data_IF_814427528247
#
_entry.id   IF_814427528247
#
_cell.length_a   1.000
_cell.length_b   1.000
_cell.length_c   1.000
_cell.angle_alpha   90.00
_cell.angle_beta   90.00
_cell.angle_gamma   90.00
#
_symmetry.space_group_name_H-M   'P 1'
#
loop_
_entity.id
_entity.type
_entity.pdbx_description
1 polymer ?
#
# COMPACT_ATOMS: atom_id res chain seq x y z
N UNK A 1 -12.29 12.31 -12.31
CA UNK A 1 -12.81 11.08 -11.19
C UNK A 1 -12.48 11.73 -10.08
N UNK A 2 -13.41 11.41 -9.17
CA UNK A 2 -12.90 11.72 -7.62
C UNK A 2 -12.46 10.76 -6.62
N UNK A 3 -11.89 10.99 -5.99
CA UNK A 3 -11.31 9.97 -4.91
C UNK A 3 -12.52 9.59 -3.57
N UNK A 4 -12.25 8.80 -2.71
CA UNK A 4 -13.29 8.24 -1.65
C UNK A 4 -13.40 9.59 -1.09
N UNK A 5 -12.98 10.25 -0.99
CA UNK A 5 -13.35 11.49 -0.05
C UNK A 5 -14.03 12.75 -0.88
N UNK A 6 -14.23 12.70 -2.33
CA UNK A 6 -15.17 13.60 -3.27
C UNK A 6 -13.79 14.33 -3.65
N UNK A 7 -12.87 14.73 -3.09
CA UNK A 7 -11.76 15.54 -4.07
C UNK A 7 -11.52 14.84 -5.53
N UNK A 8 -11.51 16.06 -6.07
CA UNK A 8 -10.66 15.84 -7.34
C UNK A 8 -10.19 15.09 -7.60
N UNK A 9 -8.91 14.15 -8.24
CA UNK A 9 -7.91 13.82 -8.36
C UNK A 9 -7.06 14.25 -9.42
N UNK A 10 -6.02 15.05 -9.35
CA UNK A 10 -5.26 15.98 -9.67
C UNK A 10 -3.82 14.73 -9.39
N UNK A 11 -2.60 15.72 -10.41
CA UNK A 11 -1.37 15.37 -9.94
C UNK A 11 -0.54 15.82 -8.66
N UNK A 12 -1.03 17.08 -8.23
CA UNK A 12 -0.89 17.34 -7.24
C UNK A 12 -1.35 17.24 -6.00
N UNK A 13 -2.91 16.71 -5.91
CA UNK A 13 -3.04 15.73 -4.88
C UNK A 13 -2.77 14.19 -4.30
N UNK A 14 -2.41 13.81 -6.09
CA UNK A 14 -1.89 12.14 -5.55
C UNK A 14 -0.24 12.74 -5.27
N UNK A 15 0.14 13.76 -5.42
CA UNK A 15 1.63 13.75 -4.93
C UNK A 15 1.42 13.92 -3.43
N UNK A 16 0.63 15.04 -3.01
CA UNK A 16 0.01 15.04 -1.75
C UNK A 16 0.08 13.46 -0.71
N UNK A 17 -1.26 12.99 -1.58
CA UNK A 17 -1.29 11.66 -1.05
C UNK A 17 -0.07 10.36 -1.29
N UNK A 18 1.02 10.38 -1.73
CA UNK A 18 2.21 10.05 -1.34
C UNK A 18 3.14 10.60 -0.23
N UNK A 19 2.72 11.47 0.07
CA UNK A 19 3.66 12.08 1.36
C UNK A 19 2.65 12.03 2.52
N UNK A 20 1.72 12.18 2.76
CA UNK A 20 1.01 12.25 4.08
C UNK A 20 -1.05 10.91 4.05
N UNK A 21 -1.34 10.61 2.54
CA UNK A 21 -2.18 9.71 2.51
C UNK A 21 -2.29 8.78 3.79
N UNK A 22 -3.95 8.02 3.67
CA UNK A 22 -3.89 7.24 4.14
C UNK A 22 -3.39 5.80 3.08
N UNK A 23 -3.67 4.74 3.32
CA UNK A 23 -2.93 3.42 2.69
C UNK A 23 -3.86 3.06 1.43
N UNK A 24 -5.33 3.29 2.00
CA UNK A 24 -6.44 2.96 0.57
C UNK A 24 -6.08 4.16 0.11
N UNK A 25 -5.81 5.20 0.25
CA UNK A 25 -5.78 6.76 -0.83
C UNK A 25 -4.18 6.57 -1.43
N UNK A 26 -3.62 6.09 -1.05
CA UNK A 26 -2.27 5.45 -1.64
C UNK A 26 -2.02 4.74 -2.72
N UNK A 27 -3.35 3.50 -2.14
CA UNK A 27 -3.46 2.38 -3.25
C UNK A 27 -4.33 2.47 -4.19
N UNK A 28 -5.56 3.32 -4.07
CA UNK A 28 -6.14 4.37 -5.09
C UNK A 28 -5.79 5.46 -6.51
N UNK A 29 -4.84 6.24 -5.72
CA UNK A 29 -3.49 6.70 -6.19
C UNK A 29 -2.92 6.08 -7.25
N UNK A 30 -2.44 5.01 -7.17
CA UNK A 30 -1.49 4.26 -7.65
C UNK A 30 -1.91 3.74 -8.78
N UNK A 31 -3.19 3.22 -8.62
CA UNK A 31 -4.55 2.64 -9.68
C UNK A 31 -4.58 3.51 -10.90
N UNK A 32 -5.14 5.03 -10.12
CA UNK A 32 -5.29 6.15 -11.15
C UNK A 32 -3.58 6.59 -12.27
N UNK A 33 -2.47 6.13 -11.56
CA UNK A 33 -1.42 6.06 -12.10
C UNK A 33 -1.05 5.21 -13.01
N UNK A 34 -1.40 4.37 -12.94
CA UNK A 34 -1.40 3.13 -13.84
C UNK A 34 -1.96 2.70 -15.05
N UNK A 35 -3.38 3.41 -14.68
CA UNK A 35 -4.47 3.40 -15.51
C UNK A 35 -4.04 5.08 -16.42
N UNK A 36 -3.21 5.49 -16.40
CA UNK A 36 -2.67 7.13 -16.91
C UNK A 36 -1.66 6.52 -17.87
N UNK A 37 -0.91 6.14 -16.96
CA UNK A 37 0.46 5.20 -17.85
C UNK A 37 -0.03 4.27 -19.18
N UNK A 38 -1.16 3.42 -19.05
CA UNK A 38 -1.44 2.28 -19.43
C UNK A 38 -2.16 2.92 -20.97
N UNK A 39 -2.37 4.20 -20.51
CA UNK A 39 -3.42 4.66 -21.50
C UNK A 39 -2.48 4.93 -22.94
N UNK A 40 -0.99 5.30 -23.07
CA UNK A 40 0.19 5.31 -23.86
C UNK A 40 0.24 5.96 -24.84
N UNK A 41 -0.48 7.31 -24.61
CA UNK A 41 -0.68 9.06 -25.29
C UNK A 41 -0.36 9.75 -24.31
N UNK A 42 0.46 9.78 -23.79
CA UNK A 42 1.52 10.62 -22.83
C UNK A 42 2.92 11.14 -23.32
N UNK A 43 3.50 12.33 -23.56
CA UNK A 43 4.53 12.57 -23.55
C UNK A 43 5.48 11.93 -22.75
N UNK A 44 6.76 11.44 -23.21
CA UNK A 44 7.75 10.43 -22.63
C UNK A 44 8.09 11.45 -21.17
N UNK A 45 8.09 12.91 -21.01
CA UNK A 45 8.58 13.47 -19.83
C UNK A 45 7.16 13.56 -18.53
N UNK A 46 6.09 13.35 -19.38
CA UNK A 46 4.57 13.22 -18.12
C UNK A 46 5.16 11.77 -18.11
N UNK A 47 5.12 10.53 -19.04
CA UNK A 47 5.28 9.36 -18.52
C UNK A 47 6.33 9.01 -17.31
N UNK A 48 7.25 9.70 -17.58
CA UNK A 48 8.58 9.84 -16.31
C UNK A 48 7.84 10.28 -14.86
N UNK A 49 7.40 11.30 -15.48
CA UNK A 49 6.36 11.96 -13.84
C UNK A 49 5.58 11.33 -13.29
N UNK A 50 4.67 10.39 -14.00
CA UNK A 50 2.98 9.46 -13.50
C UNK A 50 4.39 8.34 -13.08
N UNK A 51 5.00 7.93 -13.67
CA UNK A 51 5.89 6.90 -13.05
C UNK A 51 6.29 6.98 -11.63
N UNK A 52 7.29 8.29 -11.55
CA UNK A 52 8.27 8.87 -10.41
C UNK A 52 6.99 8.78 -9.13
N UNK A 53 5.41 9.34 -9.62
CA UNK A 53 4.52 9.48 -9.12
C UNK A 53 3.96 7.86 -8.32
N UNK A 54 4.09 7.07 -8.82
CA UNK A 54 3.55 5.94 -8.61
C UNK A 54 4.84 5.09 -7.76
N UNK A 55 5.99 5.02 -7.91
CA UNK A 55 6.53 5.05 -7.17
C UNK A 55 6.90 5.45 -5.53
N UNK A 56 6.37 6.82 -5.60
CA UNK A 56 5.92 7.25 -4.45
C UNK A 56 5.32 7.02 -3.14
N UNK A 57 3.66 6.42 -4.50
CA UNK A 57 2.97 6.20 -3.88
C UNK A 57 3.05 4.38 -3.18
N UNK A 58 3.67 3.54 -3.53
CA UNK A 58 4.10 2.73 -3.12
C UNK A 58 4.51 2.67 -2.57
N UNK A 59 5.85 3.46 -2.49
CA UNK A 59 6.97 3.41 -1.12
C UNK A 59 5.87 3.71 0.09
N UNK A 60 4.58 5.25 0.19
CA UNK A 60 3.94 4.76 0.93
C UNK A 60 3.19 3.94 1.50
N UNK A 61 2.22 3.03 1.06
CA UNK A 61 1.73 1.84 0.71
C UNK A 61 3.03 0.56 1.64
N UNK A 62 4.03 0.17 1.26
CA UNK A 62 4.85 -0.20 1.78
C UNK A 62 5.74 0.16 3.37
N UNK A 63 5.90 1.43 3.85
CA UNK A 63 5.90 1.92 5.20
C UNK A 63 4.38 1.59 6.03
N UNK A 64 3.05 1.98 5.36
CA UNK A 64 1.80 2.20 6.12
C UNK A 64 1.53 0.60 6.95
N UNK A 65 2.09 -0.55 5.43
CA UNK A 65 1.84 -1.79 5.53
C UNK A 65 3.11 -2.48 7.01
N UNK A 66 3.94 -2.00 6.79
CA UNK A 66 5.43 -2.41 8.06
C UNK A 66 5.20 -1.78 9.02
N UNK A 67 4.11 -0.79 9.37
CA UNK A 67 4.05 -0.16 10.56
C UNK A 67 2.65 -0.77 11.30
N UNK A 68 1.69 -1.24 10.34
CA UNK A 68 0.63 -2.13 10.64
C UNK A 68 1.17 -3.56 11.39
N UNK A 69 1.96 -3.93 10.65
CA UNK A 69 2.65 -5.86 10.99
C UNK A 69 3.68 -5.36 12.27
N UNK A 70 4.57 -4.17 12.24
CA UNK A 70 5.06 -3.98 13.69
C UNK A 70 3.89 -3.81 14.83
N UNK A 71 3.29 -2.96 14.64
CA UNK A 71 2.07 -2.96 15.77
C UNK A 71 1.57 -3.62 15.90
N UNK A 72 0.92 -4.92 14.85
CA UNK A 72 0.32 -6.11 15.17
C UNK A 72 1.21 -7.03 16.35
N UNK A 73 2.33 -7.13 15.92
CA UNK A 73 3.41 -8.12 16.77
C UNK A 73 3.85 -7.37 18.00
N UNK A 74 3.90 -6.02 17.95
CA UNK A 74 3.77 -5.61 19.50
C UNK A 74 2.68 -5.91 20.35
N UNK A 75 1.35 -5.40 19.85
CA UNK A 75 0.08 -5.90 20.53
C UNK A 75 0.28 -7.71 20.78
N UNK A 76 0.70 -8.66 19.73
CA UNK A 76 0.76 -10.08 19.73
C UNK A 76 1.63 -10.70 21.11
N UNK A 77 2.58 -10.05 21.14
CA UNK A 77 3.57 -9.64 22.45
C UNK A 77 3.50 -9.32 23.50
N UNK A 78 2.35 -8.31 23.89
CA UNK A 78 1.87 -7.59 24.85
C UNK A 78 0.89 -8.38 26.12
N UNK A 79 -0.22 -9.20 24.85
CA UNK A 79 -0.97 -9.74 25.04
C UNK A 79 -0.81 -11.22 24.99
N UNK A 80 0.93 -11.46 25.66
CA UNK A 80 0.75 -13.21 25.82
C UNK A 80 0.26 -13.84 25.36
N UNK A 81 -0.08 -14.06 23.81
CA UNK A 81 -0.60 -14.45 22.79
C UNK A 81 0.58 -15.59 22.17
N UNK A 82 0.75 -16.10 22.76
CA UNK A 82 1.66 -17.60 22.36
C UNK A 82 1.49 -18.15 21.45
N UNK A 83 2.03 -18.46 20.19
CA UNK A 83 2.00 -18.99 19.22
C UNK A 83 2.24 -20.67 19.68
N UNK A 84 1.47 -20.84 20.59
CA UNK A 84 1.35 -22.27 21.09
C UNK A 84 0.49 -23.41 20.08
N UNK A 85 -0.08 -23.13 19.49
CA UNK A 85 -1.15 -23.45 18.07
C UNK A 85 0.25 -23.77 16.77
N UNK A 86 1.36 -23.84 17.01
CA UNK A 86 2.33 -24.24 15.88
C UNK A 86 2.78 -25.82 16.28
N UNK A 87 2.38 -26.25 17.44
CA UNK A 87 2.49 -27.42 18.04
C UNK A 87 1.88 -28.69 17.81
N UNK A 88 0.45 -28.47 17.59
CA UNK A 88 -0.51 -29.23 16.80
C UNK A 88 -0.39 -30.10 15.67
N UNK A 89 0.34 -30.04 15.06
CA UNK A 89 1.10 -31.19 13.95
C UNK A 89 2.14 -31.89 14.22
N UNK A 90 2.55 -32.05 14.84
CA UNK A 90 4.21 -32.77 14.91
C UNK A 90 3.39 -34.46 15.22
N UNK A 91 2.73 -34.55 15.46
CA UNK A 91 2.25 -35.94 16.41
C UNK A 91 1.65 -36.42 15.02
N UNK A 92 1.80 -36.32 13.78
CA UNK A 92 0.62 -37.15 12.80
C UNK A 92 2.20 -37.64 12.36
N UNK A 93 2.36 -38.90 13.65
CA UNK A 93 2.80 -40.46 12.85
C UNK A 93 1.87 -40.98 11.89
N UNK A 94 2.41 -40.80 10.64
CA UNK A 94 2.06 -41.61 9.51
C UNK A 94 2.82 -43.27 9.63
N UNK A 95 1.84 -43.83 10.08
CA UNK A 95 2.43 -45.86 10.26
C UNK A 95 2.02 -46.23 8.27
#
# INVERSE_FOLDING_TARGET
MSDANGRELSYSSLAETAVSGTFESALQGLEVVVEHLERGLLPIDEAIAWYELGLRLAQRSEILLRNAELRVSELHDAFGISSDSDSMWQDADYE
#
